data_IF_588360691798
#
_entry.id   IF_588360691798
#
_cell.length_a   1.000
_cell.length_b   1.000
_cell.length_c   1.000
_cell.angle_alpha   90.00
_cell.angle_beta   90.00
_cell.angle_gamma   90.00
#
_symmetry.space_group_name_H-M   'P 1'
#
loop_
_entity.id
_entity.type
_entity.pdbx_description
1 polymer ?
#
# COMPACT_ATOMS: atom_id res chain seq x y z
N UNK A 1 39.06 -14.61 30.13
CA UNK A 1 38.30 -15.28 28.71
C UNK A 1 36.71 -14.28 28.48
N UNK A 2 36.31 -13.67 28.10
CA UNK A 2 35.03 -12.86 27.89
C UNK A 2 34.05 -13.49 27.78
N UNK A 3 33.22 -13.24 28.99
CA UNK A 3 32.06 -11.57 29.41
C UNK A 3 31.53 -11.06 27.66
N UNK A 4 30.76 -11.70 27.47
CA UNK A 4 29.95 -10.89 26.65
C UNK A 4 28.30 -11.38 27.03
N UNK A 5 28.28 -9.87 27.76
CA UNK A 5 27.30 -8.67 27.80
C UNK A 5 26.12 -8.96 27.27
N UNK A 6 25.01 -9.20 28.50
CA UNK A 6 23.38 -8.70 28.14
C UNK A 6 23.25 -7.87 27.39
N UNK A 7 22.59 -7.92 26.48
CA UNK A 7 22.42 -6.84 25.54
C UNK A 7 20.87 -6.45 26.35
N UNK A 8 20.98 -5.77 26.68
CA UNK A 8 20.64 -4.59 27.60
C UNK A 8 19.69 -3.86 26.02
N UNK A 9 18.50 -4.31 26.30
CA UNK A 9 17.03 -3.31 25.37
C UNK A 9 16.90 -2.52 26.55
N UNK A 10 18.19 -1.41 26.00
CA UNK A 10 17.84 0.23 26.22
C UNK A 10 16.29 0.81 25.48
N UNK A 11 15.68 1.37 26.72
CA UNK A 11 14.31 1.43 26.68
C UNK A 11 14.08 2.54 25.31
N UNK A 12 14.21 2.21 24.18
CA UNK A 12 14.04 3.05 22.86
C UNK A 12 12.33 2.14 23.18
N UNK A 13 11.48 3.15 22.73
CA UNK A 13 10.09 2.85 22.15
C UNK A 13 10.15 1.94 21.34
N UNK A 14 9.73 0.97 21.15
CA UNK A 14 9.54 0.31 19.95
C UNK A 14 8.25 0.67 19.21
N UNK A 15 8.21 0.13 17.75
CA UNK A 15 7.17 1.17 16.67
C UNK A 15 5.96 1.05 17.30
N UNK A 16 5.45 -0.20 18.11
CA UNK A 16 4.29 -0.88 18.21
C UNK A 16 3.79 0.17 19.39
N UNK A 17 4.47 0.37 20.49
CA UNK A 17 4.26 1.01 21.21
C UNK A 17 4.38 2.05 21.66
N UNK A 18 5.05 3.25 20.28
CA UNK A 18 4.92 4.42 19.57
C UNK A 18 3.50 4.59 18.96
N UNK A 19 2.85 3.51 18.15
CA UNK A 19 1.43 3.75 17.46
C UNK A 19 0.71 3.74 18.75
N UNK A 20 0.53 2.72 19.33
CA UNK A 20 -0.46 2.44 20.78
C UNK A 20 -0.43 4.06 21.38
N UNK A 21 0.81 4.58 21.59
CA UNK A 21 0.73 5.76 22.36
C UNK A 21 0.19 6.47 21.73
N UNK A 22 -0.10 7.06 20.08
CA UNK A 22 -0.40 7.61 19.15
C UNK A 22 -1.86 7.68 19.15
N UNK A 23 -2.49 6.47 18.81
CA UNK A 23 -3.83 5.67 19.37
C UNK A 23 -4.49 5.96 20.16
N UNK A 24 -3.91 6.46 21.75
CA UNK A 24 -4.20 6.63 22.87
C UNK A 24 -4.48 8.10 23.03
N UNK A 25 -3.60 8.87 22.71
CA UNK A 25 -3.55 10.03 22.45
C UNK A 25 -4.52 10.54 21.69
N UNK A 26 -4.94 10.56 20.79
CA UNK A 26 -5.86 10.56 19.73
C UNK A 26 -7.43 10.23 20.06
N UNK A 27 -7.83 9.24 21.17
CA UNK A 27 -8.91 9.20 21.80
C UNK A 27 -9.24 9.85 22.50
N UNK A 28 -7.71 9.98 23.61
CA UNK A 28 -7.99 11.30 24.52
C UNK A 28 -8.71 12.23 23.91
N UNK A 29 -8.14 12.72 22.60
CA UNK A 29 -8.53 14.04 21.94
C UNK A 29 -9.38 14.36 21.61
N UNK A 30 -10.49 12.83 21.48
CA UNK A 30 -12.03 12.92 20.85
C UNK A 30 -12.55 12.73 21.94
N UNK A 31 -12.37 12.47 22.82
CA UNK A 31 -13.12 12.47 24.27
C UNK A 31 -12.77 14.17 24.87
N UNK A 32 -11.88 14.94 24.86
CA UNK A 32 -11.85 16.10 25.38
C UNK A 32 -13.20 16.99 24.52
N UNK A 33 -12.72 16.80 22.76
CA UNK A 33 -13.51 17.28 22.04
C UNK A 33 -15.23 17.03 22.39
N UNK A 34 -15.46 15.88 22.64
CA UNK A 34 -16.83 15.46 23.14
C UNK A 34 -17.23 15.91 24.36
N UNK A 35 -16.55 16.24 25.28
CA UNK A 35 -16.71 17.16 26.49
C UNK A 35 -17.07 18.55 26.27
N UNK A 36 -16.08 19.17 25.16
CA UNK A 36 -16.15 20.47 25.12
C UNK A 36 -17.77 20.64 24.10
N UNK A 37 -17.55 19.42 23.36
CA UNK A 37 -18.97 19.45 22.44
C UNK A 37 -20.52 19.76 22.92
N UNK A 38 -20.69 19.39 24.32
CA UNK A 38 -21.90 19.07 25.18
C UNK A 38 -21.57 20.21 26.25
N UNK A 39 -20.62 20.64 26.13
CA UNK A 39 -21.14 22.16 27.28
C UNK A 39 -21.26 23.13 26.71
N UNK A 40 -20.57 23.40 25.35
CA UNK A 40 -20.81 24.17 23.94
C UNK A 40 -22.58 23.98 23.64
N UNK A 41 -22.64 22.87 23.70
CA UNK A 41 -24.93 22.45 23.39
C UNK A 41 -25.38 23.18 24.98
N UNK A 42 -24.66 22.65 26.46
CA UNK A 42 -25.41 22.90 27.08
C UNK A 42 -25.55 24.86 27.39
N UNK A 43 -24.53 25.42 26.86
CA UNK A 43 -24.25 26.95 27.33
C UNK A 43 -25.40 27.77 26.18
N UNK A 44 -26.04 26.79 25.05
CA UNK A 44 -26.95 27.54 23.80
C UNK A 44 -25.88 27.87 22.65
N UNK A 45 -24.53 27.66 22.50
CA UNK A 45 -23.31 27.90 21.82
C UNK A 45 -23.20 26.83 20.68
N UNK A 46 -24.55 26.87 20.03
CA UNK A 46 -24.80 25.82 18.85
C UNK A 46 -24.11 25.35 17.81
N UNK A 47 -22.90 26.56 17.31
CA UNK A 47 -22.43 26.77 16.23
C UNK A 47 -21.25 26.33 16.76
N UNK A 48 -20.48 26.35 17.75
CA UNK A 48 -19.25 26.14 18.67
C UNK A 48 -19.19 24.48 18.82
N UNK A 49 -20.23 24.13 19.37
CA UNK A 49 -20.94 22.56 19.78
C UNK A 49 -20.66 21.88 17.93
N UNK A 50 -20.96 22.74 17.17
CA UNK A 50 -20.95 21.86 15.70
C UNK A 50 -19.39 21.89 15.67
N UNK A 51 -18.67 22.88 15.54
CA UNK A 51 -17.22 23.31 15.41
C UNK A 51 -16.59 22.09 16.10
N UNK A 52 -16.53 21.75 16.94
CA UNK A 52 -16.06 20.82 17.87
C UNK A 52 -15.95 19.12 17.56
N UNK A 53 -17.91 19.17 17.17
CA UNK A 53 -18.19 17.63 16.71
C UNK A 53 -17.79 17.42 15.07
N UNK A 54 -16.91 18.46 14.40
CA UNK A 54 -16.38 18.07 13.40
C UNK A 54 -15.37 18.17 13.78
N UNK A 55 -14.66 18.77 14.57
CA UNK A 55 -13.16 18.55 14.64
C UNK A 55 -12.70 17.31 15.28
N UNK A 56 -14.11 16.43 16.11
CA UNK A 56 -13.99 15.07 16.79
C UNK A 56 -13.66 13.91 15.56
N UNK A 57 -14.68 14.14 14.58
CA UNK A 57 -15.43 13.62 13.62
C UNK A 57 -13.93 13.45 12.42
N UNK A 58 -13.15 14.79 12.35
CA UNK A 58 -12.17 14.42 11.73
C UNK A 58 -10.55 13.88 12.19
N UNK A 59 -10.81 13.20 13.99
CA UNK A 59 -9.55 12.18 14.25
C UNK A 59 -10.10 11.34 13.72
N UNK A 60 -11.46 10.82 13.71
CA UNK A 60 -11.43 9.08 13.72
C UNK A 60 -10.83 8.69 12.38
N UNK A 61 -10.87 9.14 11.00
CA UNK A 61 -10.06 8.49 10.44
C UNK A 61 -8.74 8.25 10.25
N UNK A 62 -8.24 9.54 11.54
CA UNK A 62 -6.81 9.24 11.82
C UNK A 62 -6.70 8.25 12.95
N UNK A 63 -7.34 7.93 13.52
CA UNK A 63 -7.53 6.51 14.81
C UNK A 63 -7.17 5.53 13.39
N UNK A 64 -7.80 5.52 12.44
CA UNK A 64 -8.32 4.07 12.00
C UNK A 64 -6.44 4.38 11.25
N UNK A 65 -6.31 5.02 10.46
CA UNK A 65 -4.85 5.47 10.05
C UNK A 65 -3.74 4.91 10.85
N UNK A 66 -3.76 5.24 11.79
CA UNK A 66 -2.84 4.38 12.92
C UNK A 66 -2.90 2.85 13.18
N UNK A 67 -4.21 2.50 13.24
CA UNK A 67 -4.28 1.49 13.66
C UNK A 67 -3.87 0.39 12.21
N UNK A 68 -4.24 1.00 10.94
CA UNK A 68 -3.63 0.01 10.06
C UNK A 68 -2.02 0.21 9.97
N UNK A 69 -1.36 1.40 10.63
CA UNK A 69 -0.22 1.18 10.27
C UNK A 69 0.41 0.06 11.43
N UNK A 70 -0.07 0.10 12.61
CA UNK A 70 0.03 -0.77 13.37
C UNK A 70 0.11 -2.39 12.80
N UNK A 71 -0.39 -2.71 12.43
CA UNK A 71 -1.44 -4.14 11.18
C UNK A 71 -0.60 -4.31 10.49
N UNK A 72 0.06 -3.14 9.43
CA UNK A 72 1.03 -3.64 8.95
C UNK A 72 2.44 -3.76 9.15
N UNK A 73 2.81 -3.05 10.16
CA UNK A 73 4.29 -3.04 11.07
C UNK A 73 4.32 -4.56 11.86
N UNK A 74 3.27 -4.74 12.33
CA UNK A 74 3.08 -6.54 13.08
C UNK A 74 3.29 -7.40 11.72
N UNK A 75 2.34 -7.37 10.38
CA UNK A 75 2.60 -8.36 9.70
C UNK A 75 3.40 -7.86 8.76
N UNK A 76 4.70 -7.35 8.92
CA UNK A 76 6.50 -7.57 8.74
C UNK A 76 7.24 -8.09 10.17
N UNK A 77 6.32 -8.47 10.73
CA UNK A 77 7.15 -8.62 12.03
C UNK A 77 6.94 -10.13 12.09
N UNK A 78 5.77 -10.92 12.07
CA UNK A 78 5.18 -12.01 11.58
C UNK A 78 6.22 -13.41 10.99
N UNK A 79 6.33 -14.18 11.77
CA UNK A 79 6.81 -15.33 10.61
C UNK A 79 6.13 -15.47 9.06
N UNK A 80 6.80 -14.65 8.27
CA UNK A 80 5.51 -15.36 7.14
C UNK A 80 5.71 -16.67 7.05
N UNK A 81 4.96 -17.17 7.04
CA UNK A 81 4.32 -19.01 7.08
C UNK A 81 4.53 -19.03 5.37
N UNK A 82 5.54 -19.35 5.43
CA UNK A 82 6.22 -19.51 4.36
C UNK A 82 5.74 -21.02 3.75
N UNK A 83 4.18 -21.27 3.20
CA UNK A 83 3.61 -22.20 2.71
C UNK A 83 4.35 -22.76 1.52
N UNK A 84 5.32 -23.64 1.47
CA UNK A 84 6.18 -24.40 0.58
C UNK A 84 7.59 -23.28 0.13
N UNK A 85 8.51 -23.20 0.54
CA UNK A 85 9.06 -22.14 0.09
C UNK A 85 10.17 -23.71 -0.59
N UNK A 86 9.85 -23.90 -2.38
CA UNK A 86 10.87 -24.09 -2.69
C UNK A 86 11.45 -22.97 -3.00
N UNK A 87 12.69 -22.73 -2.96
CA UNK A 87 13.55 -21.48 -3.32
C UNK A 87 13.75 -21.95 -4.35
N UNK A 88 13.12 -21.55 -5.42
CA UNK A 88 13.33 -21.27 -7.17
C UNK A 88 13.91 -20.21 -6.78
N UNK A 89 15.67 -20.07 -6.92
CA UNK A 89 16.31 -19.19 -7.60
C UNK A 89 15.80 -18.42 -8.71
N UNK A 90 15.35 -16.97 -8.51
CA UNK A 90 14.76 -15.94 -9.86
C UNK A 90 14.83 -16.85 -10.34
N UNK A 91 14.27 -17.34 -11.27
CA UNK A 91 13.95 -18.21 -13.16
C UNK A 91 13.58 -17.04 -13.45
N UNK A 92 14.32 -15.76 -14.21
CA UNK A 92 13.96 -14.76 -15.06
C UNK A 92 12.58 -14.60 -15.29
N UNK A 93 12.19 -13.82 -15.22
CA UNK A 93 10.73 -13.54 -16.20
C UNK A 93 12.20 -13.65 -17.75
N UNK A 94 11.40 -14.51 -18.81
CA UNK A 94 11.72 -14.46 -19.95
C UNK A 94 12.03 -12.79 -20.24
N UNK A 95 12.23 -11.87 -20.15
CA UNK A 95 12.14 -10.17 -20.31
C UNK A 95 11.68 -11.08 -21.92
N UNK A 96 10.18 -10.15 -21.53
CA UNK A 96 9.63 -9.90 -23.11
C UNK A 96 10.25 -8.41 -22.87
N UNK A 97 10.81 -7.96 -24.07
CA UNK A 97 11.17 -6.88 -24.57
C UNK A 97 11.08 -5.54 -23.79
N UNK A 98 9.96 -5.40 -23.07
CA UNK A 98 9.43 -4.59 -22.00
C UNK A 98 9.23 -4.87 -20.92
N UNK A 99 9.38 -4.73 -19.66
CA UNK A 99 8.99 -5.26 -18.22
C UNK A 99 8.11 -4.26 -17.29
N UNK A 100 6.85 -4.59 -17.51
CA UNK A 100 5.57 -4.02 -16.69
C UNK A 100 6.17 -3.66 -15.38
N UNK A 101 6.75 -4.85 -14.68
CA UNK A 101 6.70 -5.35 -13.50
C UNK A 101 6.86 -4.00 -12.75
N UNK A 102 8.07 -2.86 -13.07
CA UNK A 102 7.98 -2.26 -11.91
C UNK A 102 7.79 -0.96 -12.34
N UNK A 103 7.09 -0.59 -13.91
CA UNK A 103 6.29 0.76 -14.35
C UNK A 103 4.75 0.46 -13.17
N UNK A 104 4.11 -0.84 -13.36
CA UNK A 104 3.05 -1.04 -13.03
C UNK A 104 3.01 -0.55 -11.28
N UNK A 105 4.02 -1.23 -10.33
CA UNK A 105 4.22 -0.82 -9.36
C UNK A 105 4.67 0.81 -8.94
N UNK A 106 5.10 1.53 -9.84
CA UNK A 106 5.29 2.56 -9.96
C UNK A 106 4.17 3.63 -9.87
N UNK A 107 3.30 3.57 -10.51
CA UNK A 107 2.09 3.78 -10.98
C UNK A 107 0.72 3.86 -9.91
N UNK A 108 1.32 2.31 -9.73
CA UNK A 108 0.56 2.24 -8.23
C UNK A 108 0.68 3.02 -6.20
N UNK A 109 1.93 3.03 -6.43
CA UNK A 109 2.51 4.19 -5.32
C UNK A 109 2.30 5.64 -5.88
N UNK A 110 2.02 6.57 -6.60
CA UNK A 110 2.06 7.53 -6.87
C UNK A 110 0.44 7.59 -7.03
N UNK A 111 -0.40 6.44 -7.12
CA UNK A 111 -1.76 6.68 -6.50
C UNK A 111 -2.14 5.73 -5.63
N UNK A 112 -1.69 6.21 -4.63
CA UNK A 112 -1.67 5.63 -3.13
C UNK A 112 -2.27 4.29 -3.05
N UNK A 113 -1.43 3.73 -3.74
CA UNK A 113 -1.79 2.31 -3.70
C UNK A 113 -2.77 1.17 -4.35
N UNK A 114 -3.78 1.88 -4.85
CA UNK A 114 -4.97 1.63 -5.70
C UNK A 114 -5.21 2.30 -6.88
N UNK A 115 -6.22 1.23 -7.90
CA UNK A 115 -6.72 2.65 -8.60
C UNK A 115 -6.87 1.16 -9.91
N UNK A 116 -8.43 2.11 -10.53
CA UNK A 116 -8.50 1.25 -11.62
C UNK A 116 -7.84 0.68 -12.78
N UNK A 117 -8.05 -0.79 -13.51
CA UNK A 117 -6.89 -1.61 -14.10
C UNK A 117 -5.98 -0.35 -15.42
N UNK A 118 -7.32 0.19 -16.19
CA UNK A 118 -7.39 0.85 -16.93
C UNK A 118 -6.51 2.12 -17.20
N UNK A 119 -6.78 2.80 -16.16
CA UNK A 119 -6.00 4.16 -15.97
C UNK A 119 -4.62 3.80 -15.35
N UNK A 120 -4.82 2.28 -14.92
CA UNK A 120 -3.29 2.46 -13.94
C UNK A 120 -2.10 1.69 -15.77
N UNK A 121 -2.61 1.53 -16.26
CA UNK A 121 -2.28 0.81 -17.14
C UNK A 121 -2.13 2.04 -18.67
N UNK A 122 -2.75 3.03 -18.58
CA UNK A 122 -2.75 4.35 -19.51
C UNK A 122 -1.61 4.82 -18.76
N UNK A 123 -0.94 4.82 -17.90
CA UNK A 123 -0.15 5.73 -17.29
C UNK A 123 1.38 4.86 -16.93
N UNK A 124 1.00 3.31 -17.10
CA UNK A 124 2.17 2.92 -17.18
C UNK A 124 2.38 3.38 -18.98
N UNK A 125 1.72 2.72 -19.44
CA UNK A 125 2.06 3.59 -21.25
C UNK A 125 2.73 4.76 -21.29
N UNK A 126 2.41 5.84 -20.50
CA UNK A 126 3.07 7.07 -20.45
C UNK A 126 4.78 6.84 -20.30
N UNK A 127 5.20 6.26 -19.72
CA UNK A 127 6.36 5.75 -18.24
C UNK A 127 7.40 4.77 -19.66
N UNK A 128 6.53 3.85 -19.82
CA UNK A 128 7.19 2.63 -21.20
C UNK A 128 7.67 3.29 -22.65
N UNK A 129 6.46 4.12 -23.16
CA UNK A 129 6.40 4.71 -24.36
C UNK A 129 7.50 4.43 -25.11
N UNK A 130 9.15 5.05 -24.47
CA UNK A 130 9.93 4.74 -25.43
C UNK A 130 10.72 3.94 -25.34
N UNK A 131 10.40 3.17 -24.96
CA UNK A 131 10.65 1.44 -24.80
C UNK A 131 9.80 0.26 -25.77
N UNK A 132 8.75 0.50 -26.08
CA UNK A 132 7.68 0.28 -26.93
C UNK A 132 7.96 0.36 -28.55
N UNK A 133 8.08 -0.59 -29.35
CA UNK A 133 8.49 -0.53 -30.76
C UNK A 133 7.15 -0.15 -31.57
N UNK A 134 7.15 -0.23 -32.48
CA UNK A 134 6.28 -0.37 -33.37
C UNK A 134 4.77 -1.24 -33.66
N UNK A 135 5.79 -2.22 -33.49
CA UNK A 135 4.93 -3.53 -33.44
C UNK A 135 4.06 -3.87 -32.03
N UNK A 136 4.71 -3.15 -31.31
CA UNK A 136 3.47 -3.26 -29.57
C UNK A 136 2.35 -2.63 -29.93
N UNK A 137 1.83 -1.50 -31.00
CA UNK A 137 1.20 -0.79 -31.40
C UNK A 137 -0.18 -1.42 -31.88
N UNK A 138 0.25 -2.26 -32.75
CA UNK A 138 -0.60 -3.57 -33.30
C UNK A 138 -1.78 -4.09 -32.85
N UNK A 139 -2.81 -4.84 -33.26
CA UNK A 139 -3.64 -5.37 -32.74
C UNK A 139 -3.49 -6.82 -32.88
N UNK A 140 -3.80 -7.57 -32.21
CA UNK A 140 -3.86 -8.71 -32.10
C UNK A 140 -4.83 -8.90 -32.82
N UNK A 141 -4.71 -10.43 -33.17
CA UNK A 141 -5.61 -11.14 -34.51
C UNK A 141 -7.39 -11.01 -34.04
N UNK A 142 -7.81 -10.94 -32.73
CA UNK A 142 -9.33 -10.59 -32.58
C UNK A 142 -9.64 -9.00 -32.61
N UNK A 143 -8.50 -7.98 -33.45
CA UNK A 143 -9.12 -6.62 -33.88
C UNK A 143 -9.61 -5.74 -32.74
N UNK A 144 -9.12 -6.12 -31.20
CA UNK A 144 -10.04 -5.57 -30.73
C UNK A 144 -8.68 -5.11 -29.07
N UNK A 145 -7.53 -5.87 -29.17
CA UNK A 145 -7.02 -5.97 -28.46
C UNK A 145 -5.24 -5.55 -28.74
N UNK A 146 -4.77 -4.18 -28.20
CA UNK A 146 -3.60 -4.09 -28.59
C UNK A 146 -2.41 -4.65 -28.24
N UNK A 147 -0.96 -5.27 -28.64
CA UNK A 147 -0.42 -6.05 -27.88
C UNK A 147 0.18 -5.74 -26.97
N UNK A 148 0.73 -4.42 -26.97
CA UNK A 148 1.11 -4.02 -25.62
C UNK A 148 0.34 -4.21 -24.04
N UNK A 149 -0.72 -3.94 -24.49
CA UNK A 149 -2.02 -4.05 -23.48
C UNK A 149 -1.70 -5.32 -22.73
N UNK A 150 -1.89 -6.54 -24.17
CA UNK A 150 -2.31 -8.02 -23.79
C UNK A 150 -0.95 -8.50 -22.61
N UNK A 151 0.22 -7.85 -23.44
CA UNK A 151 1.64 -8.36 -22.81
C UNK A 151 1.55 -7.51 -20.89
N UNK A 152 0.88 -6.39 -21.09
CA UNK A 152 0.95 -5.79 -19.74
C UNK A 152 -0.01 -6.70 -18.73
N UNK A 153 -1.43 -6.90 -19.23
CA UNK A 153 -2.26 -7.58 -18.80
C UNK A 153 -1.64 -8.99 -18.37
N UNK A 154 -0.49 -9.34 -19.23
CA UNK A 154 -0.06 -11.05 -18.59
C UNK A 154 0.57 -10.64 -17.67
N UNK A 155 1.58 -9.96 -17.00
CA UNK A 155 2.56 -9.25 -16.44
C UNK A 155 1.53 -8.92 -15.21
N UNK A 156 0.33 -8.44 -15.46
CA UNK A 156 -0.41 -8.48 -14.10
C UNK A 156 -0.86 -9.87 -13.26
N UNK A 157 -1.40 -10.52 -14.40
CA UNK A 157 -1.49 -11.95 -13.40
C UNK A 157 -0.09 -12.89 -13.00
N UNK A 158 0.73 -12.54 -13.72
CA UNK A 158 2.16 -12.68 -12.85
C UNK A 158 2.46 -12.56 -11.65
N UNK A 159 2.13 -10.92 -11.84
CA UNK A 159 2.31 -10.27 -10.40
C UNK A 159 1.23 -11.19 -9.60
N UNK A 160 0.13 -10.86 -9.42
CA UNK A 160 -0.64 -11.24 -8.30
C UNK A 160 -0.13 -12.78 -8.14
N UNK A 161 0.29 -13.92 -8.70
CA UNK A 161 0.48 -14.87 -8.07
C UNK A 161 2.06 -14.78 -7.45
N UNK A 162 2.87 -14.22 -7.38
CA UNK A 162 3.83 -13.99 -7.07
C UNK A 162 3.97 -12.96 -5.78
N UNK A 163 2.37 -12.62 -5.52
CA UNK A 163 1.95 -11.84 -4.36
C UNK A 163 2.26 -10.71 -4.06
N UNK A 164 2.71 -9.83 -5.77
CA UNK A 164 3.03 -8.34 -5.61
C UNK A 164 1.67 -7.66 -5.64
N UNK A 165 0.65 -8.05 -6.15
CA UNK A 165 -0.58 -7.99 -6.17
C UNK A 165 -1.80 -8.09 -5.40
N UNK A 166 -2.94 -7.78 -4.99
CA UNK A 166 -4.25 -8.23 -4.53
C UNK A 166 -4.77 -9.57 -4.97
N UNK A 167 -5.08 -10.20 -4.87
CA UNK A 167 -5.62 -11.81 -5.49
C UNK A 167 -7.03 -11.72 -5.50
N UNK A 168 -7.53 -11.22 -4.59
CA UNK A 168 -8.85 -10.68 -3.97
C UNK A 168 -9.53 -9.32 -4.55
N UNK A 169 -8.78 -8.54 -5.22
CA UNK A 169 -9.21 -6.85 -5.74
C UNK A 169 -10.48 -7.32 -6.51
N UNK A 170 -11.59 -6.36 -6.42
CA UNK A 170 -12.94 -5.99 -7.18
C UNK A 170 -12.08 -6.32 -8.94
N UNK A 171 -12.94 -6.65 -9.52
CA UNK A 171 -12.92 -6.74 -10.83
C UNK A 171 -12.71 -5.11 -11.63
N UNK A 172 -11.64 -4.95 -12.16
CA UNK A 172 -10.82 -4.10 -12.94
C UNK A 172 -10.62 -3.27 -11.59
N UNK A 173 -10.05 -3.51 -10.37
CA UNK A 173 -9.07 -2.80 -9.58
C UNK A 173 -7.60 -3.78 -9.09
N UNK A 174 -6.87 -2.67 -9.36
CA UNK A 174 -5.11 -3.42 -8.90
C UNK A 174 -5.20 -2.82 -7.48
N UNK A 175 -4.58 -3.39 -7.00
CA UNK A 175 -4.13 -2.88 -5.42
C UNK A 175 -3.02 -3.60 -5.14
N UNK A 176 -1.47 -2.78 -4.87
CA UNK A 176 -0.66 -3.07 -4.32
C UNK A 176 -0.64 -4.29 -3.02
N UNK A 177 0.22 -5.00 -2.90
CA UNK A 177 0.39 -5.27 -1.19
C UNK A 177 1.99 -4.94 -0.90
N UNK A 178 2.17 -4.99 0.66
CA UNK A 178 3.10 -4.50 0.91
C UNK A 178 4.54 -5.82 0.48
N UNK A 179 4.62 -6.82 -0.17
CA UNK A 179 5.81 -7.36 -0.52
C UNK A 179 5.94 -6.79 -1.98
N UNK A 180 4.31 -6.15 -2.98
CA UNK A 180 4.70 -5.68 -4.06
C UNK A 180 5.45 -4.20 -3.67
N UNK A 181 5.30 -3.55 -2.51
CA UNK A 181 5.99 -1.97 -2.08
C UNK A 181 7.50 -2.50 -2.02
N UNK A 182 8.28 -3.76 -1.06
CA UNK A 182 9.07 -3.99 -0.76
C UNK A 182 9.82 -4.09 -2.13
N UNK A 183 9.63 -5.41 -3.10
CA UNK A 183 9.82 -5.34 -4.20
C UNK A 183 10.44 -3.91 -5.10
N UNK A 184 9.65 -2.97 -4.98
CA UNK A 184 9.58 -1.70 -5.91
C UNK A 184 10.64 -1.03 -5.17
N UNK A 185 11.12 -0.85 -3.88
CA UNK A 185 11.68 0.18 -3.02
C UNK A 185 13.37 -1.09 -3.24
N UNK A 186 13.26 -2.32 -3.27
CA UNK A 186 14.53 -2.97 -3.55
C UNK A 186 15.47 -2.49 -5.36
N UNK A 187 14.44 -2.20 -5.98
CA UNK A 187 14.95 -2.58 -7.00
C UNK A 187 15.05 -0.68 -7.50
N UNK A 188 14.73 0.40 -7.04
CA UNK A 188 15.29 1.16 -7.00
C UNK A 188 16.59 1.84 -6.33
N UNK A 189 16.98 0.65 -5.43
CA UNK A 189 18.87 0.67 -5.27
C UNK A 189 19.94 0.24 -6.27
#
# INVERSE_FOLDING_TARGET
MQDTRSFRRDSTMDVQSAVQNLVDALKVAVGEKKSAGIQAFEAGEYDLAQQVANQAKAIEPIIEAADHIAKQWDALQAPQDVLGTKRTKAKDLEPTEVDFVIPILQVLEDEGGKGPTNEILDRVKLIIKDQLKADDYELLDDSKTIRWRESAQSSIKIMVKRGLLHSKAPKDTLRITPQGRLYFFEQQK
#
